data_IF_416467851888
#
_entry.id   IF_416467851888
#
_cell.length_a   1.000
_cell.length_b   1.000
_cell.length_c   1.000
_cell.angle_alpha   90.00
_cell.angle_beta   90.00
_cell.angle_gamma   90.00
#
_symmetry.space_group_name_H-M   'P 1'
#
loop_
_entity.id
_entity.type
_entity.pdbx_description
1 polymer ?
#
# COMPACT_ATOMS: atom_id res chain seq x y z
N UNK A 1 -8.27 -7.77 3.11
CA UNK A 1 -8.39 -8.41 3.50
C UNK A 1 -9.34 -7.91 4.74
N UNK A 2 -10.10 -8.70 5.38
CA UNK A 2 -11.56 -7.88 5.95
C UNK A 2 -11.49 -9.30 7.44
N UNK A 3 -11.43 -8.33 8.42
CA UNK A 3 -11.21 -8.90 9.50
C UNK A 3 -10.24 -7.67 10.60
N UNK A 4 -10.94 -8.42 12.13
CA UNK A 4 -10.30 -7.64 13.11
C UNK A 4 -9.24 -8.88 14.31
N UNK A 5 -7.97 -8.27 14.50
CA UNK A 5 -7.04 -8.46 14.97
C UNK A 5 -6.31 -9.60 14.21
N UNK A 6 -5.89 -9.21 13.22
CA UNK A 6 -5.17 -9.61 12.11
C UNK A 6 -3.65 -9.46 12.20
N UNK A 7 -2.90 -10.77 12.38
CA UNK A 7 -1.50 -11.00 12.21
C UNK A 7 -0.88 -11.64 11.15
N UNK A 8 0.02 -10.73 10.68
CA UNK A 8 0.57 -11.46 9.27
C UNK A 8 2.15 -10.70 9.51
N UNK A 9 2.92 -11.69 9.32
CA UNK A 9 4.14 -11.86 9.73
C UNK A 9 5.32 -12.50 8.66
N UNK A 10 6.65 -12.01 8.12
CA UNK A 10 7.31 -12.97 7.39
C UNK A 10 6.71 -12.95 6.16
N UNK A 11 5.88 -12.48 5.30
CA UNK A 11 4.91 -12.38 4.21
C UNK A 11 5.12 -11.29 3.15
N UNK A 12 5.19 -12.38 1.94
CA UNK A 12 5.47 -11.43 0.56
C UNK A 12 4.47 -11.60 -0.19
N UNK A 13 3.75 -9.68 -0.35
CA UNK A 13 2.98 -9.26 -1.04
C UNK A 13 3.63 -8.39 -2.29
N UNK A 14 3.04 -9.32 -3.76
CA UNK A 14 3.35 -8.78 -4.60
C UNK A 14 2.77 -8.74 -6.00
N UNK A 15 2.63 -8.02 -6.26
CA UNK A 15 1.60 -7.66 -7.61
C UNK A 15 1.96 -5.99 -8.38
N UNK A 16 1.59 -5.75 -9.26
CA UNK A 16 1.80 -3.94 -9.72
C UNK A 16 0.98 -3.23 -9.13
N UNK A 17 -0.43 -3.47 -9.39
CA UNK A 17 -1.49 -2.71 -9.20
C UNK A 17 -2.51 -3.33 -7.60
N UNK A 18 -2.54 -2.70 -6.47
CA UNK A 18 -4.17 -2.84 -5.64
C UNK A 18 -3.39 -3.89 -4.87
N UNK A 19 -2.17 -4.61 -4.88
CA UNK A 19 -1.32 -5.80 -4.46
C UNK A 19 -1.59 -5.83 -3.21
N UNK A 20 -1.84 -5.28 -1.54
CA UNK A 20 -2.57 -5.59 -0.76
C UNK A 20 -3.60 -4.52 -0.43
N UNK A 21 -4.83 -5.58 0.12
CA UNK A 21 -5.79 -4.66 0.11
C UNK A 21 -6.14 -5.03 1.93
N UNK A 22 -5.90 -3.92 3.03
CA UNK A 22 -6.25 -3.44 4.16
C UNK A 22 -8.22 -3.23 4.34
N UNK A 23 -8.64 -4.45 3.75
CA UNK A 23 -10.14 -3.78 3.26
C UNK A 23 -11.31 -3.16 4.32
N UNK A 24 -11.45 -3.37 5.84
CA UNK A 24 -12.23 -2.89 6.69
C UNK A 24 -11.86 -4.10 7.83
N UNK A 25 -12.11 -3.39 8.93
CA UNK A 25 -11.79 -4.05 10.62
C UNK A 25 -10.63 -3.47 11.22
N UNK A 26 -10.19 -3.65 12.28
CA UNK A 26 -9.85 -2.97 13.27
C UNK A 26 -8.38 -3.68 13.99
N UNK A 27 -7.44 -3.30 14.30
CA UNK A 27 -6.09 -3.98 14.62
C UNK A 27 -5.54 -5.31 13.29
N UNK A 28 -5.63 -4.60 11.97
CA UNK A 28 -4.66 -5.73 11.02
C UNK A 28 -3.12 -4.92 11.15
N UNK A 29 -2.34 -5.80 11.44
CA UNK A 29 -0.63 -5.88 11.96
C UNK A 29 -0.07 -6.35 10.86
N UNK A 30 0.89 -6.01 10.30
CA UNK A 30 1.84 -6.66 9.41
C UNK A 30 3.21 -6.74 9.47
N UNK A 31 3.80 -8.06 10.06
CA UNK A 31 5.33 -7.23 10.54
C UNK A 31 6.15 -8.14 10.04
N UNK A 32 7.35 -7.43 9.68
CA UNK A 32 8.40 -7.98 8.61
C UNK A 32 7.64 -8.13 7.48
N UNK A 33 7.35 -7.27 6.68
CA UNK A 33 6.76 -7.92 5.36
C UNK A 33 7.53 -7.14 4.74
N UNK A 34 7.59 -7.62 3.41
CA UNK A 34 8.03 -7.13 2.06
C UNK A 34 6.85 -7.10 0.96
N UNK A 35 6.36 -5.61 0.63
CA UNK A 35 5.17 -5.32 -0.20
C UNK A 35 6.10 -4.73 -1.22
N UNK A 36 5.51 -5.10 -2.50
CA UNK A 36 6.23 -4.75 -3.81
C UNK A 36 4.97 -4.24 -4.67
N UNK A 37 5.02 -2.82 -5.44
CA UNK A 37 4.74 -3.02 -6.24
C UNK A 37 4.94 -1.17 -6.79
N UNK A 38 3.45 -0.50 -7.80
CA UNK A 38 3.72 0.91 -7.88
C UNK A 38 2.40 1.52 -8.00
N UNK A 39 1.07 1.03 -8.28
CA UNK A 39 -0.52 1.98 -8.50
C UNK A 39 -1.12 1.58 -7.19
N UNK A 40 -1.46 2.35 -5.64
CA UNK A 40 -2.27 1.99 -4.88
C UNK A 40 -1.96 0.96 -4.07
N UNK A 41 -0.35 0.29 -4.14
CA UNK A 41 -0.49 -0.87 -3.63
C UNK A 41 -0.78 -1.13 -2.17
N UNK A 42 -0.85 -0.23 -1.58
CA UNK A 42 -1.76 -0.45 -0.19
C UNK A 42 -3.04 0.18 -0.03
N UNK A 43 -3.73 -0.37 -0.08
CA UNK A 43 -5.22 0.15 -0.14
C UNK A 43 -6.28 -0.47 0.52
N UNK A 44 -7.60 0.29 0.56
CA UNK A 44 -8.60 -0.40 1.41
C UNK A 44 -8.66 1.23 2.83
N UNK A 45 -9.84 0.76 3.20
CA UNK A 45 -10.07 1.81 4.44
C UNK A 45 -10.04 1.00 6.16
N UNK A 46 -9.37 -0.01 5.69
CA UNK A 46 -9.01 -0.79 7.61
C UNK A 46 -7.98 0.46 8.38
N UNK A 47 -7.96 -0.21 9.86
CA UNK A 47 -6.87 0.18 10.36
C UNK A 47 -5.44 -0.82 10.74
N UNK A 48 -4.32 -0.24 9.86
CA UNK A 48 -3.36 -0.53 9.83
C UNK A 48 -2.12 -0.60 9.70
N UNK A 49 -1.47 -1.29 10.79
CA UNK A 49 0.04 -1.14 10.90
C UNK A 49 0.84 -2.05 10.30
N UNK A 50 2.03 -1.54 9.55
CA UNK A 50 3.06 -2.41 8.80
C UNK A 50 4.08 -1.96 9.71
N UNK A 51 4.87 -2.94 10.14
CA UNK A 51 6.18 -2.54 11.27
C UNK A 51 7.08 -3.46 10.80
N UNK A 52 8.49 -2.90 11.01
CA UNK A 52 9.83 -3.48 10.23
C UNK A 52 9.51 -3.71 8.73
N UNK A 53 9.08 -3.18 8.01
CA UNK A 53 8.32 -4.06 6.57
C UNK A 53 9.49 -3.07 5.70
N UNK A 54 8.95 -3.49 4.35
CA UNK A 54 9.78 -2.60 3.28
C UNK A 54 8.74 -2.74 2.71
N UNK A 55 8.37 -1.61 1.52
CA UNK A 55 7.82 -1.37 0.50
C UNK A 55 8.73 -0.59 -0.61
N UNK A 56 8.76 -1.81 -1.55
CA UNK A 56 9.42 -1.39 -2.68
C UNK A 56 8.77 -1.18 -4.16
N UNK A 57 9.08 -0.19 -4.63
CA UNK A 57 8.03 0.38 -5.88
C UNK A 57 8.97 0.04 -7.04
N UNK A 58 8.29 -0.78 -7.71
CA UNK A 58 8.52 -1.39 -9.31
C UNK A 58 8.89 -0.01 -10.12
N UNK A 59 9.80 0.16 -11.21
CA UNK A 59 9.80 0.56 -12.40
C UNK A 59 8.46 -0.35 -13.24
N UNK A 60 7.20 0.23 -13.17
CA UNK A 60 6.07 -0.75 -13.85
C UNK A 60 6.03 -0.81 -15.72
N UNK A 61 6.13 -1.49 -16.18
CA UNK A 61 6.50 -1.99 -17.66
C UNK A 61 5.44 -0.74 -18.09
N UNK A 62 6.18 0.31 -19.10
CA UNK A 62 5.15 1.19 -19.57
C UNK A 62 3.89 -0.33 -20.68
N UNK A 63 2.55 0.42 -20.47
CA UNK A 63 1.57 -0.36 -21.32
C UNK A 63 1.53 0.41 -22.18
N UNK A 64 1.29 -1.47 -22.88
CA UNK A 64 1.77 -1.20 -24.74
C UNK A 64 1.45 0.43 -25.12
N UNK A 65 2.60 0.63 -26.69
CA UNK A 65 2.59 1.91 -26.97
C UNK A 65 2.41 3.03 -26.78
N UNK A 66 3.53 3.58 -26.14
CA UNK A 66 4.33 4.47 -26.04
C UNK A 66 3.76 5.88 -25.52
N UNK A 67 2.69 5.88 -25.87
CA UNK A 67 1.41 6.84 -25.53
C UNK A 67 1.20 7.75 -23.56
N UNK A 68 2.21 6.55 -22.58
CA UNK A 68 2.20 7.24 -21.23
C UNK A 68 3.19 8.02 -20.56
N UNK A 69 2.91 9.14 -20.89
CA UNK A 69 3.35 10.09 -19.92
C UNK A 69 3.40 9.34 -18.45
N UNK A 70 4.85 9.24 -17.86
CA UNK A 70 5.31 8.45 -16.82
C UNK A 70 3.73 8.50 -15.95
N UNK A 71 3.07 7.25 -15.64
CA UNK A 71 2.36 6.41 -14.93
C UNK A 71 3.11 6.80 -13.64
N UNK A 72 2.00 8.06 -13.03
CA UNK A 72 2.55 7.64 -11.22
C UNK A 72 1.63 6.73 -10.26
N UNK A 73 2.78 5.98 -9.70
CA UNK A 73 2.03 5.23 -8.66
C UNK A 73 2.07 6.17 -7.37
N UNK A 74 1.46 4.95 -6.20
CA UNK A 74 1.03 6.15 -5.00
C UNK A 74 1.68 4.69 -4.30
N UNK A 75 2.43 4.84 -3.18
CA UNK A 75 2.71 3.51 -2.06
C UNK A 75 1.01 3.12 -1.28
N UNK A 76 0.10 4.44 -0.94
CA UNK A 76 -0.68 4.24 -0.41
C UNK A 76 -1.65 4.74 -0.87
N UNK A 77 -2.92 4.31 -1.09
CA UNK A 77 -4.70 4.76 -1.38
C UNK A 77 -5.22 4.01 -0.30
N UNK A 78 -5.19 5.30 0.95
CA UNK A 78 -6.15 4.93 2.29
C UNK A 78 -7.70 5.74 1.91
N UNK A 79 -8.87 4.56 2.27
CA UNK A 79 -9.89 4.96 1.85
C UNK A 79 -10.96 5.57 2.46
N UNK A 80 -10.28 6.85 3.75
CA UNK A 80 -10.98 7.30 4.67
C UNK A 80 -11.95 8.61 3.97
N UNK A 81 -12.96 8.46 4.71
CA UNK A 81 -14.13 9.66 4.71
C UNK A 81 -14.74 9.90 5.52
N UNK A 82 -15.02 11.00 5.65
CA UNK A 82 -15.03 12.12 6.92
C UNK A 82 -16.62 11.65 7.27
N UNK A 83 -17.55 11.45 6.08
CA UNK A 83 -18.69 11.23 6.17
C UNK A 83 -19.17 9.76 6.23
N UNK A 84 -18.42 8.44 6.38
CA UNK A 84 -18.89 7.43 5.93
C UNK A 84 -18.47 6.53 7.50
N UNK A 85 -18.80 6.89 8.38
CA UNK A 85 -18.86 5.97 9.11
C UNK A 85 -18.18 4.98 9.48
N UNK A 86 -17.96 4.11 8.60
CA UNK A 86 -17.10 2.72 8.41
C UNK A 86 -15.72 2.82 7.99
N UNK A 87 -15.88 3.97 7.62
CA UNK A 87 -14.34 4.87 7.31
C UNK A 87 -13.75 6.04 7.84
N UNK A 88 -14.89 6.64 8.92
CA UNK A 88 -13.70 7.56 9.49
C UNK A 88 -12.84 7.86 10.49
N UNK A 89 -12.33 6.40 10.56
CA UNK A 89 -11.42 5.55 11.69
C UNK A 89 -10.49 4.81 11.03
N UNK A 90 -10.42 5.20 9.47
CA UNK A 90 -9.27 4.25 9.09
C UNK A 90 -8.20 5.09 8.93
N UNK A 91 -6.75 4.24 8.75
CA UNK A 91 -5.53 4.90 8.73
C UNK A 91 -4.95 3.59 8.38
N UNK A 92 -3.36 4.13 7.94
CA UNK A 92 -2.19 3.16 7.95
C UNK A 92 -1.08 3.85 7.92
N UNK A 93 -0.24 3.34 9.48
CA UNK A 93 0.69 3.56 10.13
C UNK A 93 1.74 2.41 9.64
N UNK A 94 2.82 3.11 8.80
CA UNK A 94 4.06 2.65 8.52
C UNK A 94 5.15 3.18 9.71
N UNK A 95 5.57 2.16 10.61
CA UNK A 95 6.01 2.19 12.00
C UNK A 95 7.48 1.85 11.32
N UNK A 96 8.79 1.92 11.64
CA UNK A 96 10.02 1.58 11.79
C UNK A 96 10.23 0.84 9.84
N UNK A 97 9.85 1.17 9.17
CA UNK A 97 9.23 0.62 7.45
C UNK A 97 10.13 1.69 6.67
N UNK A 98 11.00 0.87 5.82
CA UNK A 98 11.52 1.52 5.03
C UNK A 98 10.64 1.59 3.66
N UNK A 99 10.67 2.65 2.38
CA UNK A 99 10.12 2.95 1.32
C UNK A 99 11.19 2.80 0.31
N UNK A 100 11.37 2.15 -0.79
CA UNK A 100 12.27 1.86 -1.27
C UNK A 100 12.06 1.44 -2.93
N UNK A 101 13.06 2.54 -4.18
CA UNK A 101 12.60 2.03 -5.45
C UNK A 101 13.27 1.77 -6.32
N UNK A 102 13.12 0.98 -7.26
CA UNK A 102 13.74 0.58 -8.63
C UNK A 102 14.80 1.88 -8.82
N UNK A 103 16.01 1.79 -9.63
CA UNK A 103 16.29 2.84 -10.48
C UNK A 103 15.78 3.68 -11.49
N UNK A 104 16.47 4.84 -11.46
CA UNK A 104 15.09 6.04 -12.17
C UNK A 104 13.53 5.88 -11.57
N UNK A 105 13.18 5.39 -10.94
CA UNK A 105 12.12 5.70 -10.37
C UNK A 105 11.70 7.36 -10.18
N UNK A 106 10.28 7.86 -10.17
CA UNK A 106 10.07 9.64 -9.45
C UNK A 106 9.64 8.68 -8.42
N UNK A 107 10.15 9.33 -7.06
CA UNK A 107 9.23 8.70 -5.88
C UNK A 107 8.20 9.09 -6.06
N UNK A 108 7.44 7.33 -5.58
CA UNK A 108 5.86 7.45 -5.54
C UNK A 108 5.52 8.56 -4.03
N UNK A 109 3.53 8.91 -4.39
CA UNK A 109 3.42 10.04 -3.53
C UNK A 109 2.42 8.93 -2.66
N UNK A 110 2.14 9.90 -1.75
CA UNK A 110 1.06 9.16 -1.07
C UNK A 110 -0.37 10.37 -1.27
N UNK A 111 -1.37 9.01 -1.54
CA UNK A 111 -2.77 10.05 -1.76
C UNK A 111 -3.17 10.29 -0.35
N UNK A 112 -3.39 11.99 -0.38
CA UNK A 112 -3.98 12.25 0.34
C UNK A 112 -5.63 12.10 0.01
#
# INVERSE_FOLDING_TARGET
MRGDNMYVENAFFVSWQDTLLSYYGTNQVFSNCYVFGDVDFIWGYGRAIFQNSEFHVGNRPKRMNGTDNAWQGFVVANGATPTNVNRINSWFWLYNSTITADDNTVVCKFHE
#
